data_IF_158927057680
#
_entry.id   IF_158927057680
#
_cell.length_a   1.000
_cell.length_b   1.000
_cell.length_c   1.000
_cell.angle_alpha   90.00
_cell.angle_beta   90.00
_cell.angle_gamma   90.00
#
_symmetry.space_group_name_H-M   'P 1'
#
loop_
_entity.id
_entity.type
_entity.pdbx_description
1 polymer ?
#
# COMPACT_ATOMS: atom_id res chain seq x y z
N UNK A 1 18.32 -9.27 9.42
CA UNK A 1 17.69 -8.12 10.26
C UNK A 1 16.33 -8.46 10.45
N UNK A 2 15.30 -8.02 11.20
CA UNK A 2 14.18 -9.11 12.03
C UNK A 2 13.31 -8.30 10.84
N UNK A 3 11.91 -8.97 10.75
CA UNK A 3 10.95 -8.69 9.67
C UNK A 3 10.25 -7.23 10.31
N UNK A 4 10.71 -6.98 11.43
CA UNK A 4 9.59 -5.35 12.49
C UNK A 4 10.73 -4.95 11.49
N UNK A 5 12.14 -4.88 11.37
CA UNK A 5 13.08 -3.88 11.48
C UNK A 5 13.32 -3.22 9.69
N UNK A 6 13.21 -4.74 9.26
CA UNK A 6 12.55 -4.13 7.82
C UNK A 6 12.05 -3.28 7.46
N UNK A 7 10.51 -3.80 8.08
CA UNK A 7 9.70 -2.91 7.66
C UNK A 7 9.82 -1.55 8.19
N UNK A 8 10.21 -1.02 9.44
CA UNK A 8 10.46 0.52 9.39
C UNK A 8 11.10 1.12 8.69
N UNK A 9 12.49 0.63 7.90
CA UNK A 9 13.30 0.97 7.29
C UNK A 9 12.26 1.30 6.24
N UNK A 10 11.47 0.55 5.52
CA UNK A 10 10.90 0.89 4.09
C UNK A 10 9.97 1.90 4.78
N UNK A 11 8.96 2.14 5.68
CA UNK A 11 8.21 3.07 6.32
C UNK A 11 9.19 4.12 6.37
N UNK A 12 10.27 4.29 6.68
CA UNK A 12 11.10 5.51 6.86
C UNK A 12 11.37 6.00 5.44
N UNK A 13 11.18 5.41 4.64
CA UNK A 13 11.82 5.54 3.04
C UNK A 13 10.50 5.89 2.61
N UNK A 14 9.47 5.63 2.73
CA UNK A 14 8.05 5.58 2.14
C UNK A 14 7.39 7.54 2.72
N UNK A 15 7.93 7.52 3.74
CA UNK A 15 7.61 8.93 4.48
C UNK A 15 8.52 10.02 3.52
N UNK A 16 9.52 9.84 3.16
CA UNK A 16 10.68 10.55 2.70
C UNK A 16 10.36 10.82 1.39
N UNK A 17 9.83 10.15 0.44
CA UNK A 17 9.23 10.55 -0.66
C UNK A 17 8.39 11.88 -1.00
N UNK A 18 8.91 12.55 -2.22
CA UNK A 18 9.10 14.40 -2.61
C UNK A 18 7.40 14.06 -2.55
N UNK A 19 6.47 13.17 -3.07
CA UNK A 19 4.79 13.86 -3.06
C UNK A 19 4.57 13.98 -2.03
N UNK A 20 5.04 13.38 -0.87
CA UNK A 20 4.25 14.34 0.53
C UNK A 20 4.28 15.83 1.00
N UNK A 21 5.16 16.17 0.07
CA UNK A 21 5.24 17.96 0.71
C UNK A 21 5.15 18.45 -0.49
N UNK A 22 4.59 18.10 -2.20
CA UNK A 22 4.92 18.74 -3.65
C UNK A 22 3.52 18.67 -4.12
N UNK A 23 2.07 19.11 -4.00
CA UNK A 23 1.22 19.16 -4.05
C UNK A 23 0.54 18.60 -5.78
N UNK A 24 1.87 19.16 -6.35
CA UNK A 24 1.37 19.00 -7.98
C UNK A 24 2.02 17.84 -8.51
N UNK A 25 2.99 17.33 -7.63
CA UNK A 25 3.40 15.63 -8.10
C UNK A 25 2.85 14.90 -7.52
N UNK A 26 2.00 14.88 -6.38
CA UNK A 26 1.07 14.06 -5.58
C UNK A 26 0.12 14.07 -6.58
N UNK A 27 -0.64 15.31 -6.93
CA UNK A 27 -1.63 14.94 -8.46
C UNK A 27 -1.17 14.29 -9.36
N UNK A 28 -0.34 14.15 -9.99
CA UNK A 28 0.28 13.60 -10.70
C UNK A 28 0.83 12.05 -10.89
N UNK A 29 1.32 11.95 -9.83
CA UNK A 29 1.36 10.52 -9.09
C UNK A 29 -0.43 9.79 -9.02
N UNK A 30 -1.18 10.23 -8.24
CA UNK A 30 -2.68 9.58 -8.23
C UNK A 30 -3.36 9.85 -9.61
N UNK A 31 -3.02 10.64 -10.91
CA UNK A 31 -3.45 10.71 -12.19
C UNK A 31 -2.74 9.08 -12.99
N UNK A 32 -1.16 8.48 -12.51
CA UNK A 32 -0.70 7.83 -12.87
C UNK A 32 -1.36 5.88 -11.77
N UNK A 33 -1.41 6.43 -10.44
CA UNK A 33 -2.20 5.12 -10.17
C UNK A 33 -3.37 5.16 -10.31
N UNK A 34 -4.07 5.45 -10.76
CA UNK A 34 -5.42 5.63 -11.04
C UNK A 34 -5.11 4.83 -12.62
N UNK A 35 -4.96 5.20 -13.79
CA UNK A 35 -4.10 4.88 -14.57
C UNK A 35 -3.79 3.58 -14.63
N UNK A 36 -3.14 2.99 -14.02
CA UNK A 36 -2.35 1.71 -13.86
C UNK A 36 -3.22 0.84 -13.31
N UNK A 37 -4.34 1.54 -12.39
CA UNK A 37 -5.46 0.25 -11.78
C UNK A 37 -6.18 0.04 -12.27
N UNK A 38 -6.92 0.89 -13.62
CA UNK A 38 -7.59 0.79 -14.55
C UNK A 38 -6.95 -0.05 -15.61
N UNK A 39 -5.66 0.08 -16.11
CA UNK A 39 -4.68 -1.25 -16.87
C UNK A 39 -4.74 -2.28 -16.28
N UNK A 40 -4.49 -2.68 -14.64
CA UNK A 40 -4.27 -3.62 -14.16
C UNK A 40 -5.86 -4.34 -14.34
N UNK A 41 -6.84 -3.70 -13.98
CA UNK A 41 -8.53 -4.36 -13.84
C UNK A 41 -8.65 -4.79 -15.86
N UNK A 42 -8.39 -3.96 -16.46
CA UNK A 42 -8.76 -4.31 -17.85
C UNK A 42 -7.28 -5.32 -18.11
N UNK A 43 -6.38 -5.47 -18.10
CA UNK A 43 -5.22 -7.02 -18.47
C UNK A 43 -5.13 -7.80 -18.16
N UNK A 44 -5.74 -8.04 -16.24
CA UNK A 44 -6.62 -9.19 -15.38
C UNK A 44 -7.85 -9.58 -15.13
N UNK A 45 -9.02 -8.62 -16.38
CA UNK A 45 -10.07 -8.95 -16.28
C UNK A 45 -10.53 -10.23 -15.91
N UNK A 46 -10.49 -11.57 -16.83
CA UNK A 46 -10.74 -12.81 -16.93
C UNK A 46 -10.13 -13.23 -15.21
N UNK A 47 -9.42 -13.02 -14.39
CA UNK A 47 -9.07 -13.52 -12.63
C UNK A 47 -9.85 -12.48 -11.98
N UNK A 48 -10.18 -11.77 -12.40
CA UNK A 48 -10.87 -10.52 -11.28
C UNK A 48 -12.56 -11.03 -11.22
N UNK A 49 -12.80 -11.15 -12.32
CA UNK A 49 -14.06 -11.58 -12.56
C UNK A 49 -14.46 -12.73 -12.07
N UNK A 50 -13.97 -13.44 -11.79
CA UNK A 50 -14.27 -14.97 -11.25
C UNK A 50 -14.34 -14.50 -9.50
N UNK A 51 -15.66 -14.96 -9.31
CA UNK A 51 -16.50 -14.77 -7.99
C UNK A 51 -15.61 -15.04 -6.63
N UNK A 52 -14.82 -16.30 -6.85
CA UNK A 52 -13.85 -16.04 -5.74
C UNK A 52 -12.29 -15.61 -5.18
N UNK A 53 -12.25 -14.59 -6.61
CA UNK A 53 -11.07 -13.64 -6.36
C UNK A 53 -11.85 -12.21 -6.64
N UNK A 54 -13.34 -11.81 -6.60
CA UNK A 54 -13.61 -10.45 -6.49
C UNK A 54 -13.14 -9.72 -5.44
N UNK A 55 -12.79 -10.44 -4.25
CA UNK A 55 -13.14 -9.76 -2.76
C UNK A 55 -11.40 -9.42 -2.81
N UNK A 56 -10.27 -10.33 -3.27
CA UNK A 56 -8.83 -9.72 -3.25
C UNK A 56 -8.93 -9.18 -4.23
N UNK A 57 -9.40 -9.11 -5.78
CA UNK A 57 -9.40 -8.43 -6.44
C UNK A 57 -9.33 -6.40 -5.83
N UNK A 58 -10.23 -6.54 -5.36
CA UNK A 58 -11.17 -5.03 -4.84
C UNK A 58 -9.87 -4.39 -4.34
N UNK A 59 -9.77 -5.83 -2.83
CA UNK A 59 -8.77 -5.08 -1.85
C UNK A 59 -7.09 -4.58 -2.75
N UNK A 60 -6.96 -5.70 -3.60
CA UNK A 60 -5.77 -5.14 -4.07
C UNK A 60 -5.77 -4.19 -5.44
N UNK A 61 -6.70 -3.57 -5.84
CA UNK A 61 -6.83 -2.34 -6.69
C UNK A 61 -7.05 -0.99 -5.97
N UNK A 62 -8.01 -1.50 -4.77
CA UNK A 62 -8.20 -0.57 -3.51
C UNK A 62 -7.06 0.22 -2.59
N UNK A 63 -6.80 -0.94 -1.61
CA UNK A 63 -5.87 -0.70 -0.33
C UNK A 63 -4.38 -1.10 -0.61
N UNK A 64 -4.39 -2.00 -1.21
CA UNK A 64 -3.04 -2.37 -1.60
C UNK A 64 -1.85 -1.44 -2.88
N UNK A 65 -2.75 -0.81 -3.64
CA UNK A 65 -2.15 -0.14 -5.04
C UNK A 65 -2.91 1.46 -4.84
N UNK A 66 -3.84 1.35 -4.18
CA UNK A 66 -4.32 2.97 -4.16
C UNK A 66 -3.40 4.28 -3.08
N UNK A 67 -2.91 4.83 -3.56
CA UNK A 67 -2.36 5.93 -2.63
C UNK A 67 -2.59 6.63 -1.49
N UNK A 68 -3.82 6.91 -1.14
CA UNK A 68 -4.29 7.61 0.06
C UNK A 68 -4.83 6.42 1.11
N UNK A 69 -5.06 5.73 0.41
CA UNK A 69 -5.59 3.90 1.43
C UNK A 69 -4.13 3.94 2.17
N UNK A 70 -3.45 3.47 1.24
CA UNK A 70 -2.07 3.11 1.80
C UNK A 70 -0.95 3.85 3.00
N UNK A 71 -1.28 5.43 2.56
CA UNK A 71 -1.14 6.23 3.15
C UNK A 71 -1.51 6.23 4.71
N UNK A 72 -2.80 5.95 4.58
CA UNK A 72 -3.34 5.79 5.99
C UNK A 72 -3.33 4.64 6.81
N UNK A 73 -2.92 3.46 6.03
CA UNK A 73 -2.22 2.18 6.44
C UNK A 73 -0.61 1.89 7.28
N UNK A 74 -0.03 3.03 6.50
CA UNK A 74 1.50 3.71 6.98
C UNK A 74 1.16 4.59 7.83
N UNK A 75 0.69 5.21 8.54
CA UNK A 75 0.07 6.15 9.38
C UNK A 75 0.21 5.17 10.86
N UNK A 76 -0.70 4.58 10.67
CA UNK A 76 -1.01 3.38 11.52
C UNK A 76 -0.28 2.22 12.12
N UNK A 77 0.55 1.99 10.84
CA UNK A 77 1.86 0.78 11.23
C UNK A 77 2.98 1.42 11.95
N UNK A 78 2.99 2.80 11.28
CA UNK A 78 4.21 3.62 12.35
C UNK A 78 3.69 3.81 13.99
N UNK A 79 2.77 3.94 14.40
CA UNK A 79 2.02 4.20 15.68
C UNK A 79 2.07 2.80 16.58
N UNK A 80 2.17 1.42 15.26
CA UNK A 80 1.98 0.27 16.57
C UNK A 80 3.32 -0.14 16.34
N UNK A 81 4.09 -0.11 15.58
CA UNK A 81 5.67 -0.81 15.64
C UNK A 81 6.16 -0.93 16.65
N UNK A 82 6.92 0.86 17.05
CA UNK A 82 7.24 0.76 18.33
C UNK A 82 7.03 -0.24 19.35
N UNK A 83 5.88 -0.13 20.09
CA UNK A 83 4.78 -1.48 20.32
C UNK A 83 5.25 -3.15 20.40
N UNK A 84 4.87 -3.34 18.77
CA UNK A 84 5.04 -4.92 18.53
C UNK A 84 6.38 -4.79 18.39
N UNK A 85 7.60 -4.52 18.13
CA UNK A 85 8.76 -4.36 18.79
C UNK A 85 9.17 -5.01 20.09
N UNK A 86 8.68 -4.39 21.28
CA UNK A 86 8.62 -5.05 22.43
C UNK A 86 7.91 -6.24 22.42
N UNK A 87 7.13 -7.15 21.88
CA UNK A 87 6.41 -8.37 21.84
C UNK A 87 6.81 -8.80 21.08
N UNK A 88 7.81 -8.78 20.02
CA UNK A 88 8.58 -9.45 18.96
C UNK A 88 8.62 -11.15 18.73
N UNK A 89 8.47 -11.54 20.32
CA UNK A 89 9.18 -12.62 21.27
C UNK A 89 7.84 -13.19 20.88
N UNK A 90 6.61 -12.79 21.09
CA UNK A 90 5.47 -13.79 21.07
C UNK A 90 4.59 -14.21 19.56
N UNK A 91 5.23 -13.36 18.96
CA UNK A 91 4.48 -13.07 17.70
C UNK A 91 4.69 -14.25 16.92
N UNK A 92 4.09 -14.70 16.09
CA UNK A 92 4.78 -16.04 14.77
C UNK A 92 5.29 -15.42 13.86
N UNK A 93 6.74 -15.57 13.98
CA UNK A 93 7.92 -14.88 12.32
C UNK A 93 7.34 -14.49 11.35
N UNK A 94 6.42 -15.89 11.06
CA UNK A 94 6.05 -16.04 9.34
C UNK A 94 4.96 -14.95 9.32
N UNK A 95 3.72 -14.93 10.02
CA UNK A 95 3.15 -13.83 9.33
C UNK A 95 3.58 -12.45 9.57
N UNK A 96 4.79 -12.08 10.33
CA UNK A 96 5.05 -10.66 10.28
C UNK A 96 6.06 -10.74 8.75
N UNK A 97 6.46 -11.58 8.69
CA UNK A 97 7.14 -11.62 7.20
C UNK A 97 6.32 -11.12 5.82
N UNK A 98 5.41 -11.99 5.86
CA UNK A 98 4.21 -11.89 4.92
C UNK A 98 3.80 -10.64 4.93
N UNK A 99 3.34 -10.46 6.23
CA UNK A 99 3.26 -8.87 6.07
C UNK A 99 3.89 -7.79 5.77
N UNK A 100 5.24 -7.73 6.49
CA UNK A 100 6.50 -7.34 5.93
C UNK A 100 6.09 -6.96 4.34
N UNK A 101 6.74 -8.35 3.73
CA UNK A 101 6.93 -8.11 2.51
C UNK A 101 5.84 -7.21 1.59
N UNK A 102 4.72 -7.98 2.27
CA UNK A 102 3.19 -7.05 1.39
C UNK A 102 3.46 -5.77 1.39
N UNK A 103 3.76 -4.62 2.45
CA UNK A 103 4.12 -3.70 2.54
C UNK A 103 5.22 -3.19 1.53
N UNK A 104 6.64 -3.90 1.93
CA UNK A 104 7.55 -3.97 1.15
C UNK A 104 7.08 -3.75 -0.71
N UNK A 105 6.45 -4.50 -1.00
CA UNK A 105 5.26 -4.73 -2.03
C UNK A 105 4.86 -3.33 -2.87
N UNK A 106 4.21 -2.92 -1.78
CA UNK A 106 3.60 -2.03 -2.08
C UNK A 106 4.48 -0.45 -2.14
N UNK A 107 5.11 -0.20 -1.48
CA UNK A 107 6.24 0.82 -1.16
C UNK A 107 6.70 1.18 -2.70
N UNK A 108 7.27 -0.69 -3.28
CA UNK A 108 8.31 -0.58 -4.46
C UNK A 108 7.33 0.35 -5.25
N UNK A 109 5.90 -0.41 -5.47
CA UNK A 109 5.14 0.16 -6.52
C UNK A 109 4.86 1.52 -6.62
N UNK A 110 4.61 2.00 -5.67
CA UNK A 110 4.49 3.71 -5.22
C UNK A 110 5.74 4.80 -5.88
N UNK A 111 6.95 4.03 -5.28
CA UNK A 111 8.29 4.82 -6.10
C UNK A 111 8.29 4.55 -7.31
N UNK A 112 7.97 3.40 -7.91
CA UNK A 112 8.14 2.94 -9.29
C UNK A 112 6.97 3.74 -10.27
N UNK A 113 6.02 4.23 -9.50
CA UNK A 113 4.90 4.80 -9.94
C UNK A 113 4.81 6.41 -9.48
N UNK A 114 6.16 6.67 -8.86
CA UNK A 114 6.48 8.40 -8.70
C UNK A 114 7.83 8.70 -9.74
N UNK A 115 8.24 7.71 -9.98
CA UNK A 115 9.63 8.32 -11.40
C UNK A 115 8.87 8.26 -12.47
N UNK A 116 7.86 7.90 -12.99
CA UNK A 116 6.71 7.98 -14.01
C UNK A 116 5.68 8.93 -13.79
N UNK A 117 5.34 9.40 -12.50
CA UNK A 117 4.91 11.09 -12.46
C UNK A 117 6.01 11.97 -12.43
N UNK A 118 7.15 12.22 -11.94
CA UNK A 118 7.91 12.73 -12.13
C UNK A 118 8.46 13.04 -13.89
N UNK A 119 8.58 12.33 -14.34
CA UNK A 119 9.02 11.83 -15.82
C UNK A 119 7.79 13.20 -16.46
N UNK A 120 6.79 12.80 -16.23
CA UNK A 120 5.10 12.86 -17.20
C UNK A 120 5.58 14.38 -16.68
N UNK A 121 5.15 14.60 -15.51
CA UNK A 121 5.70 16.31 -15.27
C UNK A 121 6.74 16.86 -15.58
N UNK A 122 7.78 16.65 -15.48
CA UNK A 122 8.67 17.50 -16.28
C UNK A 122 9.09 17.70 -17.72
N UNK A 123 7.88 16.58 -18.47
CA UNK A 123 7.89 17.14 -19.84
C UNK A 123 6.72 17.48 -20.00
N UNK A 124 5.73 18.24 -19.24
CA UNK A 124 4.46 18.83 -19.34
C UNK A 124 3.69 17.68 -20.06
N UNK A 125 3.94 16.52 -19.52
CA UNK A 125 2.81 15.54 -20.44
C UNK A 125 1.35 15.27 -19.91
N UNK A 126 0.43 14.64 -20.58
CA UNK A 126 -0.78 14.31 -19.85
C UNK A 126 -0.59 12.86 -19.22
N UNK A 127 -1.58 11.78 -18.36
CA UNK A 127 -1.23 10.38 -18.41
C UNK A 127 -1.98 10.45 -19.77
N UNK A 128 -1.78 9.63 -20.12
CA UNK A 128 -2.27 8.37 -21.44
C UNK A 128 -1.88 7.06 -21.73
N UNK A 129 -1.85 6.40 -22.63
CA UNK A 129 -1.52 5.51 -22.50
C UNK A 129 -0.13 5.31 -23.73
N UNK A 130 0.22 6.52 -24.46
CA UNK A 130 1.68 6.89 -25.72
C UNK A 130 2.12 7.15 -24.53
N UNK A 131 1.97 8.52 -23.62
CA UNK A 131 2.20 8.90 -22.62
C UNK A 131 3.76 8.17 -22.03
N UNK A 132 2.17 7.45 -21.24
CA UNK A 132 2.68 6.55 -20.11
C UNK A 132 3.71 5.16 -20.64
N UNK A 133 3.50 4.64 -22.58
CA UNK A 133 4.67 4.26 -22.90
C UNK A 133 6.28 5.06 -22.69
N UNK A 134 5.93 6.23 -23.38
CA UNK A 134 7.26 6.85 -23.07
C UNK A 134 7.81 7.26 -21.80
N UNK A 135 7.03 7.73 -20.76
CA UNK A 135 7.66 7.87 -19.34
C UNK A 135 8.01 5.95 -19.04
N UNK A 136 7.76 4.88 -19.32
CA UNK A 136 8.28 3.89 -18.87
C UNK A 136 9.90 3.32 -19.77
N UNK A 137 9.57 3.58 -20.67
CA UNK A 137 10.71 3.30 -21.42
C UNK A 137 12.07 4.63 -21.35
N UNK A 138 12.02 5.79 -20.63
CA UNK A 138 12.54 6.81 -20.43
C UNK A 138 13.12 6.25 -18.82
N UNK A 139 12.18 6.06 -17.75
CA UNK A 139 12.63 5.85 -16.61
C UNK A 139 13.24 4.49 -16.43
N UNK A 140 13.31 3.43 -17.27
CA UNK A 140 13.74 2.50 -17.39
C UNK A 140 13.87 1.21 -16.26
N UNK A 141 12.83 1.16 -15.68
CA UNK A 141 13.07 0.18 -14.83
C UNK A 141 11.88 -1.00 -14.52
N UNK A 142 12.23 -1.95 -15.90
CA UNK A 142 11.68 -2.75 -16.28
C UNK A 142 12.11 -4.05 -15.18
N UNK A 143 13.59 -4.26 -14.66
CA UNK A 143 13.99 -4.88 -13.74
C UNK A 143 13.05 -5.03 -12.09
N UNK A 144 13.17 -3.54 -12.03
CA UNK A 144 12.77 -3.42 -10.58
C UNK A 144 10.51 -3.82 -10.48
N UNK A 145 10.34 -3.21 -11.69
CA UNK A 145 9.17 -3.66 -11.35
C UNK A 145 8.74 -5.40 -12.08
N UNK A 146 9.48 -6.31 -12.23
CA UNK A 146 9.85 -6.94 -12.29
C UNK A 146 9.73 -8.03 -11.14
N UNK A 147 10.50 -7.30 -10.46
CA UNK A 147 11.17 -7.59 -8.76
C UNK A 147 10.10 -7.44 -7.91
N UNK A 148 8.96 -6.35 -8.09
CA UNK A 148 7.58 -5.62 -7.17
C UNK A 148 6.45 -6.80 -8.00
N UNK A 149 6.47 -7.47 -9.19
CA UNK A 149 5.44 -8.06 -9.21
C UNK A 149 5.60 -9.70 -8.48
N UNK A 150 6.64 -10.28 -8.80
CA UNK A 150 7.41 -11.37 -8.15
C UNK A 150 7.13 -11.22 -6.50
N UNK A 151 7.07 -9.75 -5.75
CA UNK A 151 7.19 -9.58 -4.02
C UNK A 151 5.74 -10.12 -4.35
N UNK A 152 5.03 -9.47 -4.71
CA UNK A 152 3.67 -9.50 -4.76
C UNK A 152 3.15 -11.16 -5.37
N UNK A 153 3.54 -11.44 -6.10
CA UNK A 153 2.83 -13.28 -5.91
C UNK A 153 3.42 -13.97 -4.86
N UNK A 154 5.10 -13.66 -4.81
CA UNK A 154 4.85 -14.52 -3.07
C UNK A 154 3.89 -13.79 -1.88
N UNK A 155 4.21 -12.68 -1.80
CA UNK A 155 2.87 -12.06 -0.92
C UNK A 155 1.71 -12.91 -0.60
N UNK A 156 0.93 -13.12 -2.23
CA UNK A 156 -0.23 -13.83 -2.78
C UNK A 156 -0.17 -15.25 -1.92
N UNK A 157 1.37 -15.87 -2.71
CA UNK A 157 1.27 -17.22 -2.26
C UNK A 157 1.41 -17.76 -0.56
N UNK A 158 2.44 -17.27 0.33
CA UNK A 158 2.82 -17.57 1.29
C UNK A 158 1.41 -16.61 2.42
N UNK A 159 0.67 -15.60 1.70
CA UNK A 159 -0.43 -15.17 2.29
C UNK A 159 -1.39 -16.30 2.14
N UNK A 160 -1.83 -16.73 0.75
CA UNK A 160 -3.17 -17.70 0.69
C UNK A 160 -2.29 -18.93 1.54
N UNK A 161 -0.98 -19.81 1.48
CA UNK A 161 -1.21 -20.67 2.76
C UNK A 161 -1.35 -20.41 3.61
N UNK A 162 -1.38 -19.11 4.33
CA UNK A 162 -1.46 -18.83 5.83
C UNK A 162 -2.98 -18.32 6.05
N UNK A 163 -3.33 -17.87 5.42
CA UNK A 163 -4.89 -16.99 5.30
C UNK A 163 -6.21 -17.81 5.23
N UNK A 164 -6.06 -19.24 4.83
CA UNK A 164 -7.45 -19.80 4.86
C UNK A 164 -7.30 -20.57 6.73
N UNK A 165 -6.55 -19.77 7.46
CA UNK A 165 -6.53 -19.92 8.72
C UNK A 165 -7.87 -19.01 9.08
N UNK A 166 -8.98 -18.88 9.78
CA UNK A 166 -10.02 -18.36 10.02
C UNK A 166 -9.70 -16.73 10.83
N UNK A 167 -8.55 -16.99 12.02
CA UNK A 167 -7.66 -16.39 12.84
C UNK A 167 -7.05 -15.49 11.80
N UNK A 168 -6.65 -14.98 10.61
CA UNK A 168 -6.08 -14.02 9.80
C UNK A 168 -7.11 -13.05 8.96
N UNK A 169 -8.39 -14.13 8.76
CA UNK A 169 -9.58 -13.07 8.27
C UNK A 169 -10.12 -12.21 9.73
N UNK A 170 -10.35 -12.55 10.73
CA UNK A 170 -10.12 -12.01 12.40
C UNK A 170 -9.51 -10.65 12.27
N UNK A 171 -8.23 -10.63 12.50
CA UNK A 171 -7.29 -10.37 12.35
C UNK A 171 -7.17 -8.60 11.46
N UNK A 172 -7.63 -9.21 10.35
CA UNK A 172 -7.70 -7.99 8.96
C UNK A 172 -9.26 -7.41 9.14
N UNK A 173 -10.06 -8.13 10.01
CA UNK A 173 -11.28 -7.59 10.46
C UNK A 173 -11.12 -6.71 11.94
N UNK A 174 -10.38 -7.24 12.62
CA UNK A 174 -10.02 -6.74 13.91
C UNK A 174 -9.31 -5.13 13.64
N UNK A 175 -8.33 -5.52 12.96
CA UNK A 175 -7.61 -3.95 12.22
C UNK A 175 -8.63 -3.17 11.61
N UNK A 176 -9.72 -3.70 10.84
CA UNK A 176 -10.73 -2.84 10.54
C UNK A 176 -11.74 -1.97 11.95
N UNK A 177 -11.81 -3.02 12.51
CA UNK A 177 -12.78 -2.59 13.80
C UNK A 177 -12.10 -1.62 14.75
N UNK A 178 -10.69 -1.71 15.12
CA UNK A 178 -10.27 -1.18 16.09
C UNK A 178 -9.47 0.09 15.31
N UNK A 179 -9.70 0.78 14.36
CA UNK A 179 -9.64 1.38 13.52
C UNK A 179 -10.72 2.66 13.87
N UNK A 180 -11.43 1.56 13.70
CA UNK A 180 -12.61 2.88 13.96
C UNK A 180 -12.99 3.00 15.62
N UNK A 181 -12.57 1.83 16.48
CA UNK A 181 -12.85 2.24 17.66
C UNK A 181 -11.88 3.64 18.10
N UNK A 182 -10.64 3.58 17.71
CA UNK A 182 -9.54 4.35 17.34
C UNK A 182 -10.31 6.22 17.04
N UNK A 183 -11.29 5.74 15.83
CA UNK A 183 -11.77 7.36 15.51
C UNK A 183 -12.72 7.35 16.12
N UNK A 184 -13.86 6.42 16.43
CA UNK A 184 -14.85 7.18 17.64
C UNK A 184 -14.19 7.78 19.21
N UNK A 185 -13.36 6.91 19.50
CA UNK A 185 -12.68 7.46 20.57
C UNK A 185 -12.18 9.10 20.69
N UNK A 186 -11.39 9.08 19.69
CA UNK A 186 -11.25 10.63 19.24
C UNK A 186 -11.64 11.36 18.91
N UNK A 187 -13.21 10.93 18.42
CA UNK A 187 -14.00 11.91 18.31
C UNK A 187 -15.18 12.32 19.37
N UNK A 188 -15.33 11.56 20.41
CA UNK A 188 -15.63 11.71 21.57
C UNK A 188 -15.34 12.52 22.56
N UNK A 189 -13.93 12.80 22.51
CA UNK A 189 -13.22 13.34 23.51
C UNK A 189 -13.19 14.93 23.29
N UNK A 190 -13.10 14.66 21.64
CA UNK A 190 -13.26 16.39 20.91
C UNK A 190 -14.21 16.94 21.12
N UNK A 191 -15.57 16.42 21.13
CA UNK A 191 -17.26 17.03 21.54
C UNK A 191 -17.41 17.62 23.02
N UNK A 192 -16.79 17.13 23.94
CA UNK A 192 -16.91 17.45 25.40
C UNK A 192 -15.91 18.62 26.30
N UNK A 193 -14.94 18.74 24.97
CA UNK A 193 -13.88 20.67 25.30
C UNK A 193 -14.80 21.54 24.32
N UNK A 194 -15.71 21.19 23.48
CA UNK A 194 -16.10 22.23 22.89
C UNK A 194 -17.70 22.97 23.64
N UNK A 195 -17.82 22.47 24.50
CA UNK A 195 -19.07 22.93 25.51
C UNK A 195 -18.99 23.76 26.86
N UNK A 196 -17.62 23.98 26.47
CA UNK A 196 -16.94 24.76 27.80
C UNK A 196 -15.92 25.93 27.40
N UNK A 197 -16.74 26.37 26.47
CA UNK A 197 -16.01 28.24 25.92
C UNK A 197 -17.12 28.51 25.18
#
# INVERSE_FOLDING_TARGET
>A
MTALADLQQHLTRFWALPHHENDVLRAKLNEVQTWQQVRIRHTHRALFEQPKNQLMADYFLTKLYGGDEFEILAKQLARILPKAKKLERLAKESALEAGSMGIQAAILAIELDLHLAEWLLDQNLPVNADNMLAAYRAVDEEAERRVQIANLKDVCYRTDKHLNTFMLKKAFALAKVLLIAAITSHFMISSTQASKL
#
